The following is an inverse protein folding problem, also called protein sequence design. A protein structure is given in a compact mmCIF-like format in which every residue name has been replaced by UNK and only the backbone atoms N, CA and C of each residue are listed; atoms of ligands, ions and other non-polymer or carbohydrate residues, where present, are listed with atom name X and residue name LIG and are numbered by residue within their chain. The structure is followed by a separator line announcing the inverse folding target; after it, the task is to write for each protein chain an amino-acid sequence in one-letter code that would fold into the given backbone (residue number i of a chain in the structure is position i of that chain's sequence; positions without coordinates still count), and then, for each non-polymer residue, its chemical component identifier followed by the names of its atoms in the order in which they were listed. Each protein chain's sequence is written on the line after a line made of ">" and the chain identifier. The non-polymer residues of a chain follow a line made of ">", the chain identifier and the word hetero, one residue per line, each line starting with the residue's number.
data_IF_180378563888
#
_entry.id   IF_180378563888
#
_cell.length_a   1.000
_cell.length_b   1.000
_cell.length_c   1.000
_cell.angle_alpha   90.00
_cell.angle_beta   90.00
_cell.angle_gamma   90.00
#
_symmetry.space_group_name_H-M   'P 1'
#
loop_
_entity.id
_entity.type
_entity.pdbx_description
1 polymer ?
#
# COMPACT_ATOMS: atom_id res chain seq x y z
N UNK A 1 -12.06 1.05 -12.29
CA UNK A 1 -12.07 -0.28 -11.53
C UNK A 1 -12.54 -1.33 -12.49
N UNK A 2 -11.53 -2.07 -12.43
CA UNK A 2 -12.51 -3.42 -13.85
C UNK A 2 -13.16 -4.61 -12.86
N UNK A 3 -14.05 -5.28 -13.39
CA UNK A 3 -14.53 -6.37 -12.37
C UNK A 3 -14.19 -7.64 -13.28
N UNK A 4 -13.89 -8.49 -12.41
CA UNK A 4 -13.34 -9.91 -13.15
C UNK A 4 -14.25 -11.38 -12.24
N UNK A 5 -14.78 -11.59 -12.79
CA UNK A 5 -15.40 -12.91 -12.06
C UNK A 5 -14.87 -14.21 -12.07
N UNK A 6 -14.11 -14.61 -11.34
CA UNK A 6 -13.30 -15.72 -10.93
C UNK A 6 -13.67 -17.21 -10.28
N UNK A 7 -13.64 -18.51 -10.64
CA UNK A 7 -13.93 -19.98 -9.59
C UNK A 7 -12.75 -19.87 -9.03
N UNK A 8 -13.20 -20.77 -7.86
CA UNK A 8 -11.86 -21.19 -7.07
C UNK A 8 -10.88 -21.88 -8.10
N UNK A 9 -9.41 -21.66 -7.62
CA UNK A 9 -8.00 -22.12 -8.17
C UNK A 9 -8.38 -21.20 -9.61
N UNK A 10 -8.85 -20.06 -9.68
CA UNK A 10 -8.64 -19.61 -11.34
C UNK A 10 -7.58 -18.27 -10.86
N UNK A 11 -6.90 -17.64 -12.22
CA UNK A 11 -6.01 -16.51 -11.84
C UNK A 11 -5.88 -15.34 -12.32
N UNK A 12 -5.74 -14.05 -11.30
CA UNK A 12 -5.70 -12.83 -12.63
C UNK A 12 -3.90 -12.29 -12.97
N UNK A 13 -4.16 -12.18 -13.97
CA UNK A 13 -2.39 -11.33 -13.97
C UNK A 13 -2.51 -10.01 -14.40
N UNK A 14 -1.47 -9.13 -13.78
CA UNK A 14 -1.49 -7.97 -13.94
C UNK A 14 -0.40 -7.66 -14.38
N UNK A 15 0.18 -7.15 -14.86
CA UNK A 15 1.22 -6.06 -15.74
C UNK A 15 2.09 -7.55 -15.71
N UNK A 16 2.12 -8.36 -15.75
CA UNK A 16 3.16 -10.04 -16.21
C UNK A 16 3.78 -10.34 -14.94
N UNK A 17 3.35 -9.62 -13.76
CA UNK A 17 4.82 -9.57 -12.78
C UNK A 17 3.86 -10.04 -11.71
N UNK A 18 2.61 -9.83 -11.59
CA UNK A 18 1.59 -9.94 -10.41
C UNK A 18 0.43 -11.02 -10.66
N UNK A 19 -0.02 -12.00 -9.62
CA UNK A 19 -0.78 -13.07 -10.42
C UNK A 19 -1.64 -13.10 -9.19
N UNK A 20 -2.56 -13.10 -8.88
CA UNK A 20 -3.84 -12.64 -8.07
C UNK A 20 -4.47 -14.83 -8.18
N UNK A 21 -4.38 -14.87 -7.29
CA UNK A 21 -5.15 -16.39 -7.49
C UNK A 21 -6.36 -16.58 -6.26
N UNK A 22 -7.83 -17.16 -6.67
CA UNK A 22 -8.23 -17.62 -5.85
C UNK A 22 -8.06 -18.81 -4.74
N UNK A 23 -7.49 -18.76 -3.60
CA UNK A 23 -7.35 -20.02 -3.14
C UNK A 23 -8.33 -20.67 -2.71
N UNK A 24 -9.42 -20.14 -2.06
CA UNK A 24 -10.33 -20.70 -1.37
C UNK A 24 -11.87 -19.54 -1.34
N UNK A 25 -13.30 -20.27 -1.93
CA UNK A 25 -14.41 -19.54 -1.30
C UNK A 25 -15.32 -19.96 -0.40
N UNK A 26 -15.24 -19.41 0.56
CA UNK A 26 -15.98 -20.09 2.11
C UNK A 26 -17.53 -18.68 1.90
N UNK A 27 -18.49 -19.37 1.42
CA UNK A 27 -19.18 -18.26 1.89
C UNK A 27 -19.45 -16.98 1.17
N UNK A 28 -19.27 -15.86 1.92
CA UNK A 28 -19.18 -14.75 2.08
C UNK A 28 -17.42 -14.34 1.83
N UNK A 29 -16.72 -15.48 2.34
CA UNK A 29 -15.51 -14.83 2.31
C UNK A 29 -14.60 -15.64 1.18
N UNK A 30 -13.51 -14.81 0.83
CA UNK A 30 -12.47 -15.45 -0.05
C UNK A 30 -11.24 -14.87 0.33
N UNK A 31 -10.12 -16.53 0.09
CA UNK A 31 -8.99 -16.30 0.32
C UNK A 31 -8.09 -16.15 -1.01
N UNK A 32 -7.56 -15.37 -1.37
CA UNK A 32 -6.68 -14.98 -2.62
C UNK A 32 -5.38 -14.74 -2.18
N UNK A 33 -4.86 -15.80 -2.97
CA UNK A 33 -2.66 -15.88 -3.00
C UNK A 33 -3.02 -14.37 -4.04
N UNK A 34 -1.62 -13.65 -3.76
CA UNK A 34 -1.20 -12.63 -4.28
C UNK A 34 0.61 -12.98 -4.48
N UNK A 35 0.40 -13.41 -5.75
CA UNK A 35 2.66 -13.37 -5.93
C UNK A 35 2.63 -12.13 -6.65
N UNK A 36 3.43 -11.49 -6.36
CA UNK A 36 4.52 -10.44 -7.13
C UNK A 36 5.49 -10.49 -6.39
N UNK A 37 6.57 -9.27 -7.14
CA UNK A 37 7.79 -9.64 -7.04
C UNK A 37 8.24 -8.55 -5.98
N UNK A 38 9.29 -8.42 -4.99
CA UNK A 38 9.82 -7.90 -4.31
C UNK A 38 10.03 -6.61 -4.47
N UNK A 39 9.54 -6.17 -5.31
CA UNK A 39 9.84 -4.57 -5.73
C UNK A 39 8.60 -4.07 -5.78
N UNK A 40 7.34 -4.66 -5.67
CA UNK A 40 5.76 -4.33 -5.68
C UNK A 40 5.53 -5.22 -4.37
N UNK A 41 5.73 -3.94 -3.08
CA UNK A 41 5.02 -4.14 -2.22
C UNK A 41 3.26 -4.75 -2.00
N UNK A 42 3.29 -5.68 -1.22
CA UNK A 42 1.74 -5.85 -1.01
C UNK A 42 1.22 -5.16 0.44
N UNK A 43 0.82 -4.80 0.76
CA UNK A 43 -0.04 -4.03 1.57
C UNK A 43 -1.45 -4.55 1.94
N UNK A 44 -1.88 -4.90 2.94
CA UNK A 44 -3.66 -4.87 3.17
C UNK A 44 -4.20 -3.67 3.29
N UNK A 45 -5.02 -3.04 2.43
CA UNK A 45 -5.50 -1.80 2.21
C UNK A 45 -5.56 -0.70 3.44
N UNK A 46 -5.85 -1.59 4.71
CA UNK A 46 -5.84 -0.20 6.23
C UNK A 46 -4.84 -0.26 6.33
N UNK A 47 -3.67 -0.83 6.26
CA UNK A 47 -2.32 -0.97 6.52
C UNK A 47 -1.59 0.03 5.94
N UNK A 48 -1.94 -0.08 4.44
CA UNK A 48 -1.11 1.12 3.14
C UNK A 48 -1.79 2.50 3.71
N UNK A 49 -3.58 2.51 4.44
CA UNK A 49 -3.79 3.77 4.34
C UNK A 49 -2.83 4.64 5.61
N UNK A 50 -2.96 3.59 6.80
CA UNK A 50 -2.45 3.77 7.70
C UNK A 50 -0.75 4.48 7.53
N UNK A 51 -0.11 3.82 6.82
CA UNK A 51 1.68 4.05 6.34
C UNK A 51 1.27 5.55 5.75
N UNK A 52 0.30 5.46 4.57
CA UNK A 52 0.42 6.75 3.82
C UNK A 52 0.05 8.12 4.51
N UNK A 53 -0.64 7.98 5.56
CA UNK A 53 -0.96 9.10 6.61
C UNK A 53 0.32 9.71 7.53
N UNK A 54 0.84 8.40 8.05
CA UNK A 54 2.17 8.88 8.42
C UNK A 54 3.08 8.99 7.11
N UNK A 55 3.32 8.93 6.52
CA UNK A 55 4.59 9.46 5.49
C UNK A 55 4.02 10.89 4.74
N UNK A 56 2.94 11.15 5.13
CA UNK A 56 2.45 12.46 4.78
C UNK A 56 2.84 13.63 5.78
N UNK A 57 2.39 12.89 7.16
CA UNK A 57 2.91 13.77 7.87
C UNK A 57 4.78 13.99 8.55
N UNK A 58 5.72 13.01 7.92
CA UNK A 58 6.93 12.98 7.99
C UNK A 58 7.67 13.97 6.91
N UNK A 59 6.83 14.18 5.65
CA UNK A 59 7.34 14.66 4.88
C UNK A 59 6.98 16.27 4.45
N UNK A 60 6.51 16.90 5.57
CA UNK A 60 7.12 18.54 5.76
C UNK A 60 8.34 18.76 6.70
N UNK A 61 9.10 18.93 5.86
CA UNK A 61 10.67 19.75 5.83
C UNK A 61 10.76 20.38 6.90
N UNK A 62 11.54 20.20 8.16
CA UNK A 62 11.35 21.61 9.04
C UNK A 62 12.50 22.66 8.36
N UNK A 63 11.80 23.48 7.98
CA UNK A 63 13.01 24.53 7.67
C UNK A 63 13.36 25.32 9.34
N UNK A 64 14.10 25.30 9.42
CA UNK A 64 15.01 25.82 10.43
C UNK A 64 14.97 27.15 9.94
N UNK A 65 15.10 27.96 11.06
CA UNK A 65 15.72 29.48 11.17
C UNK A 65 15.57 29.74 12.90
N UNK A 66 16.45 28.96 13.20
CA UNK A 66 16.98 29.25 14.38
C UNK A 66 17.94 30.74 13.57
N UNK A 67 17.88 32.04 13.99
CA UNK A 67 18.26 33.43 14.17
C UNK A 67 18.54 33.68 15.39
N UNK A 68 19.16 33.28 16.47
CA UNK A 68 20.15 34.32 17.38
C UNK A 68 20.01 35.82 17.25
N UNK A 69 19.53 36.67 17.75
CA UNK A 69 19.61 37.94 17.53
C UNK A 69 19.95 38.77 19.29
N UNK A 70 21.53 38.70 19.34
CA UNK A 70 22.32 39.24 20.32
C UNK A 70 21.63 40.84 20.12
N UNK A 71 21.21 41.60 21.44
CA UNK A 71 21.74 43.10 21.37
C UNK A 71 20.51 43.50 22.41
N UNK A 72 20.44 43.48 23.71
CA UNK A 72 21.57 44.53 24.15
C UNK A 72 21.17 45.88 24.00
N UNK A 73 20.69 46.66 25.01
CA UNK A 73 20.16 47.99 24.75
C UNK A 73 18.81 48.78 24.82
#
# INVERSE_FOLDING_TARGET
>A
MLVLSRKKNESIVINDDITIVVVEIRGDKVRLGIEAPKEVPVHRNEVYEAIRKSQESESAPGSAADETQAAET
#
